data_IF_678408056914
#
_entry.id   IF_678408056914
#
_cell.length_a   1.000
_cell.length_b   1.000
_cell.length_c   1.000
_cell.angle_alpha   90.00
_cell.angle_beta   90.00
_cell.angle_gamma   90.00
#
_symmetry.space_group_name_H-M   'P 1'
#
loop_
_entity.id
_entity.type
_entity.pdbx_description
1 polymer ?
#
# COMPACT_ATOMS: atom_id res chain seq x y z
N UNK A 1 -0.94 -29.31 4.30
CA UNK A 1 -0.42 -28.36 3.09
C UNK A 1 -0.28 -26.96 3.83
N UNK A 2 1.39 -26.68 5.15
CA UNK A 2 1.46 -25.89 5.81
C UNK A 2 1.34 -24.33 4.75
N UNK A 3 0.73 -23.46 4.26
CA UNK A 3 0.81 -22.88 3.76
C UNK A 3 1.81 -21.41 4.03
N UNK A 4 3.44 -21.55 3.86
CA UNK A 4 3.97 -20.83 4.21
C UNK A 4 3.90 -19.64 3.60
N UNK A 5 3.05 -18.56 4.29
CA UNK A 5 2.45 -17.03 3.19
C UNK A 5 3.79 -16.90 3.62
N UNK A 6 4.68 -16.55 3.28
CA UNK A 6 5.69 -15.76 3.10
C UNK A 6 5.06 -13.78 3.01
N UNK A 7 5.00 -12.96 4.12
CA UNK A 7 4.68 -12.16 3.56
C UNK A 7 5.43 -11.13 2.59
N UNK A 8 5.01 -10.44 1.87
CA UNK A 8 5.45 -9.70 0.86
C UNK A 8 6.30 -8.54 1.29
N UNK A 9 7.28 -8.51 2.05
CA UNK A 9 7.72 -7.10 2.58
C UNK A 9 8.02 -5.81 1.06
N UNK A 10 7.93 -5.12 1.35
CA UNK A 10 7.98 -3.82 0.49
C UNK A 10 8.70 -2.48 1.70
N UNK A 11 9.81 -2.21 1.19
CA UNK A 11 10.47 -0.92 1.57
C UNK A 11 9.91 0.14 0.90
N UNK A 12 9.43 1.60 0.96
CA UNK A 12 9.20 2.55 0.84
C UNK A 12 10.70 3.47 0.76
N UNK A 13 11.62 3.96 0.01
CA UNK A 13 12.36 4.82 -0.29
C UNK A 13 12.32 5.98 -0.90
N UNK A 14 12.83 7.02 -0.22
CA UNK A 14 13.61 7.51 0.61
C UNK A 14 12.13 7.37 2.35
N UNK A 15 13.18 6.72 3.66
CA UNK A 15 12.26 6.72 4.83
C UNK A 15 11.82 8.23 4.94
N UNK A 16 10.71 8.83 4.52
CA UNK A 16 9.75 9.92 4.49
C UNK A 16 8.61 9.74 5.36
N UNK A 17 8.66 9.32 6.81
CA UNK A 17 7.11 9.20 7.44
C UNK A 17 6.52 10.36 6.47
N UNK A 18 6.56 11.78 6.53
CA UNK A 18 5.61 12.78 5.82
C UNK A 18 5.03 12.01 4.90
N UNK A 19 6.02 11.37 3.73
CA UNK A 19 4.65 10.99 2.55
C UNK A 19 4.32 9.51 3.13
N UNK A 20 4.78 8.75 3.39
CA UNK A 20 4.03 7.27 4.56
C UNK A 20 2.74 7.69 4.55
N UNK A 21 2.77 8.51 5.67
CA UNK A 21 1.34 9.41 6.58
C UNK A 21 0.61 9.59 5.62
N UNK A 22 0.84 10.82 4.04
CA UNK A 22 0.60 11.07 3.42
C UNK A 22 -0.37 9.87 2.49
N UNK A 23 0.68 8.80 2.59
CA UNK A 23 0.01 7.55 1.86
C UNK A 23 -1.30 6.58 2.44
N UNK A 24 -0.36 6.85 3.43
CA UNK A 24 -1.57 5.69 4.05
C UNK A 24 -3.24 6.56 4.77
N UNK A 25 -2.60 8.05 4.47
CA UNK A 25 -3.99 8.60 4.93
C UNK A 25 -4.33 8.94 6.25
N UNK A 26 -5.61 9.42 6.56
CA UNK A 26 -6.07 9.58 8.02
C UNK A 26 -6.55 8.26 8.39
N UNK A 27 -6.28 7.56 9.31
CA UNK A 27 -6.57 6.36 10.08
C UNK A 27 -6.73 5.39 8.97
N UNK A 28 -5.52 5.56 8.42
CA UNK A 28 -5.19 4.06 7.27
C UNK A 28 -6.18 3.57 6.36
N UNK A 29 -7.09 5.06 6.62
CA UNK A 29 -8.06 4.78 5.38
C UNK A 29 -7.94 4.45 3.84
N UNK A 30 -6.97 4.55 3.12
CA UNK A 30 -5.86 3.97 2.08
C UNK A 30 -5.59 2.64 1.87
N UNK A 31 -4.77 2.18 3.16
CA UNK A 31 -4.51 1.22 3.39
C UNK A 31 -5.61 0.44 3.54
N UNK A 32 -6.58 0.09 4.40
CA UNK A 32 -7.93 -0.10 4.54
C UNK A 32 -8.77 0.10 3.05
N UNK A 33 -8.83 0.58 2.29
CA UNK A 33 -9.54 0.79 1.01
C UNK A 33 -8.63 -0.62 -0.36
N UNK A 34 -7.23 -0.51 -0.23
CA UNK A 34 -6.59 -1.57 -0.80
C UNK A 34 -6.82 -2.89 -0.28
N UNK A 35 -6.72 -3.34 0.80
CA UNK A 35 -6.62 -4.14 1.75
C UNK A 35 -8.17 -4.79 1.58
N UNK A 36 -9.17 -3.80 1.46
CA UNK A 36 -10.75 -4.44 1.12
C UNK A 36 -10.81 -4.81 -0.72
N UNK A 37 -10.42 -4.21 -1.30
CA UNK A 37 -10.68 -4.52 -2.81
C UNK A 37 -9.40 -6.02 -3.32
N UNK A 38 -8.58 -5.76 -2.76
CA UNK A 38 -7.29 -6.83 -3.24
C UNK A 38 -7.34 -7.72 -2.04
N UNK A 39 -8.27 -7.94 -1.15
CA UNK A 39 -8.39 -9.06 0.06
C UNK A 39 -6.89 -9.44 1.01
N UNK A 40 -6.34 -8.45 0.86
CA UNK A 40 -5.00 -8.44 1.84
C UNK A 40 -5.39 -7.93 3.20
N UNK A 41 -3.75 -7.84 3.90
CA UNK A 41 -3.73 -7.33 4.64
C UNK A 41 -2.60 -6.63 4.97
N UNK A 42 -2.34 -5.15 4.89
CA UNK A 42 -1.01 -4.37 5.07
C UNK A 42 -0.68 -4.00 6.32
N UNK A 43 0.16 -4.56 6.64
CA UNK A 43 0.91 -3.44 8.22
C UNK A 43 2.33 -2.90 7.65
N UNK A 44 2.05 -1.57 7.91
CA UNK A 44 2.70 -0.63 8.69
C UNK A 44 3.59 -0.61 9.77
N UNK A 45 4.77 -0.44 8.80
CA UNK A 45 6.17 -0.50 10.26
C UNK A 45 7.05 0.55 9.89
N UNK A 46 6.65 2.09 10.12
CA UNK A 46 7.71 2.86 9.17
C UNK A 46 7.60 3.11 7.59
N UNK A 47 8.60 2.82 7.08
CA UNK A 47 9.06 2.38 5.73
C UNK A 47 9.04 1.31 5.53
N UNK A 48 9.06 0.24 6.53
CA UNK A 48 8.55 -0.96 5.75
C UNK A 48 7.06 -1.82 6.08
N UNK A 49 6.63 -1.99 4.85
CA UNK A 49 5.30 -2.42 4.64
C UNK A 49 5.60 -4.12 4.49
N UNK A 50 4.58 -4.80 5.48
CA UNK A 50 4.78 -5.91 5.23
C UNK A 50 3.04 -6.42 4.81
N UNK A 51 2.92 -7.18 3.98
CA UNK A 51 1.69 -7.58 2.67
C UNK A 51 1.62 -9.15 2.77
N UNK A 52 -0.33 -9.41 3.42
CA UNK A 52 0.09 -10.99 3.83
C UNK A 52 -1.32 -10.97 3.09
N UNK A 53 -1.01 -11.91 2.10
CA UNK A 53 -2.33 -12.41 1.78
C UNK A 53 -1.84 -13.67 0.23
N UNK A 54 -2.68 -13.27 -0.81
CA UNK A 54 -2.18 -14.38 -1.82
C UNK A 54 -1.46 -13.80 -2.64
N UNK A 55 -0.33 -14.54 -3.10
CA UNK A 55 1.03 -14.12 -3.79
C UNK A 55 0.62 -13.38 -5.79
N UNK A 56 0.25 -13.36 -5.76
CA UNK A 56 -1.00 -11.76 -6.52
C UNK A 56 -1.04 -10.98 -5.99
N UNK A 57 -1.85 -11.10 -5.07
CA UNK A 57 -2.96 -10.31 -4.64
C UNK A 57 -1.53 -9.03 -3.74
N UNK A 58 -0.55 -9.32 -3.18
CA UNK A 58 0.33 -9.26 -2.31
C UNK A 58 1.21 -8.12 -3.30
N UNK A 59 1.49 -8.71 -4.74
CA UNK A 59 2.22 -8.52 -5.72
C UNK A 59 1.30 -7.09 -6.44
N UNK A 60 0.14 -7.56 -6.85
CA UNK A 60 -0.57 -6.02 -7.13
C UNK A 60 -0.74 -5.55 -6.30
N UNK A 61 -0.53 -5.43 -4.77
CA UNK A 61 -0.81 -4.25 -3.72
C UNK A 61 0.61 -3.41 -3.20
N UNK A 62 1.53 -4.46 -3.60
CA UNK A 62 2.96 -3.47 -3.73
C UNK A 62 3.32 -2.60 -4.78
N UNK A 63 3.14 -3.23 -5.70
CA UNK A 63 3.17 -2.26 -7.72
C UNK A 63 2.28 -1.27 -6.83
N UNK A 64 0.78 -1.65 -6.87
CA UNK A 64 0.19 -0.16 -5.99
C UNK A 64 0.68 0.84 -4.88
N UNK A 65 1.39 0.28 -3.93
CA UNK A 65 2.07 1.40 -2.87
C UNK A 65 3.21 1.94 -3.41
N UNK A 66 3.93 1.10 -4.80
CA UNK A 66 5.34 1.78 -5.40
C UNK A 66 4.94 2.81 -5.70
N UNK A 67 3.62 2.81 -6.88
CA UNK A 67 3.03 3.64 -7.34
C UNK A 67 2.55 5.08 -7.27
N UNK A 68 1.66 4.66 -5.71
CA UNK A 68 0.82 5.88 -5.50
C UNK A 68 2.37 6.65 -4.39
N UNK A 69 3.32 5.60 -3.79
CA UNK A 69 4.03 6.29 -3.14
C UNK A 69 5.12 7.49 -3.93
N UNK A 70 5.41 6.92 -5.08
CA UNK A 70 5.49 7.90 -6.48
C UNK A 70 5.24 8.99 -6.61
N UNK A 71 4.06 9.14 -6.44
CA UNK A 71 3.05 9.93 -6.96
C UNK A 71 3.04 10.98 -5.62
N UNK A 72 2.89 10.64 -4.21
CA UNK A 72 3.18 11.39 -3.17
C UNK A 72 4.79 12.26 -3.28
N UNK A 73 5.62 11.49 -3.64
CA UNK A 73 7.05 12.10 -3.62
C UNK A 73 7.29 13.02 -4.58
N UNK A 74 6.41 12.87 -5.95
CA UNK A 74 6.16 13.90 -7.11
C UNK A 74 5.40 14.97 -6.88
N UNK A 75 4.37 14.84 -5.31
CA UNK A 75 3.77 16.45 -4.59
C UNK A 75 2.10 16.02 -4.94
N UNK A 76 1.79 14.79 -5.26
CA UNK A 76 0.17 14.29 -5.47
C UNK A 76 -0.23 14.33 -3.78
N UNK A 77 -1.16 14.61 -3.51
CA UNK A 77 -2.24 14.34 -2.42
C UNK A 77 -2.54 13.14 -2.21
N UNK A 78 -2.51 12.37 -1.40
CA UNK A 78 -2.97 11.13 -1.71
C UNK A 78 -4.34 11.25 -0.66
N UNK A 79 -5.54 10.84 -1.24
CA UNK A 79 -6.73 11.00 -0.48
C UNK A 79 -7.51 9.95 -0.74
N UNK A 80 -8.18 9.57 -0.07
CA UNK A 80 -9.17 8.55 -0.39
C UNK A 80 -9.88 8.51 -1.60
N UNK A 81 -10.37 9.77 -2.68
CA UNK A 81 -10.89 9.88 -3.68
C UNK A 81 -9.69 9.20 -4.32
N UNK A 82 -8.35 9.65 -4.28
CA UNK A 82 -6.86 9.50 -5.21
C UNK A 82 -7.07 8.05 -5.29
N UNK A 83 -6.85 7.58 -4.07
CA UNK A 83 -6.47 6.38 -4.19
C UNK A 83 -7.95 4.97 -4.78
N UNK A 84 -8.79 5.33 -4.36
CA UNK A 84 -9.82 4.85 -5.40
C UNK A 84 -10.44 5.44 -6.66
N UNK A 85 -9.51 6.49 -7.06
CA UNK A 85 -9.60 6.12 -8.72
C UNK A 85 -8.12 5.45 -9.15
N UNK A 86 -7.11 5.26 -8.81
CA UNK A 86 -6.14 4.38 -9.18
C UNK A 86 -6.31 2.88 -8.94
N UNK A 87 -7.68 2.60 -8.22
CA UNK A 87 -7.52 1.33 -7.88
C UNK A 87 -9.25 0.95 -9.10
N UNK A 88 -9.72 2.11 -9.68
CA UNK A 88 -10.60 1.69 -10.62
C UNK A 88 -10.40 1.87 -12.23
N UNK A 89 -8.84 2.36 -12.00
CA UNK A 89 -8.23 2.43 -13.55
C UNK A 89 -7.25 1.08 -13.68
N UNK A 90 -7.19 0.42 -12.69
CA UNK A 90 -5.64 -1.03 -12.61
C UNK A 90 -6.87 -2.03 -12.85
#
# INVERSE_FOLDING_TARGET
>A
MNLELSPYQLTLEPDDSRQLVDLCGPLDANLRQIEKRLGVTIHNRGNEFELFGDQETVCAAGELLSHLYREVCSGTRMTADTVHLFLQES
#
